data_IF_706194880486
#
_entry.id   IF_706194880486
#
_cell.length_a   1.000
_cell.length_b   1.000
_cell.length_c   1.000
_cell.angle_alpha   90.00
_cell.angle_beta   90.00
_cell.angle_gamma   90.00
#
_symmetry.space_group_name_H-M   'P 1'
#
loop_
_entity.id
_entity.type
_entity.pdbx_description
1 polymer ?
#
# COMPACT_ATOMS: atom_id res chain seq x y z
N UNK A 1 3.38 1.46 -7.77
CA UNK A 1 2.80 2.01 -8.89
C UNK A 1 3.40 3.11 -10.26
N UNK A 2 4.01 3.95 -10.08
CA UNK A 2 4.81 4.39 -10.30
C UNK A 2 5.82 3.54 -11.49
N UNK A 3 7.00 3.47 -11.13
CA UNK A 3 7.72 1.93 -12.01
C UNK A 3 6.39 0.75 -12.67
N UNK A 4 5.81 0.36 -12.11
CA UNK A 4 5.05 -1.07 -12.91
C UNK A 4 4.22 -0.76 -13.32
N UNK A 5 3.13 0.51 -13.35
CA UNK A 5 2.12 0.40 -13.78
C UNK A 5 1.83 1.97 -14.58
N UNK A 6 2.73 2.61 -14.44
CA UNK A 6 3.04 4.10 -15.27
C UNK A 6 4.41 4.26 -15.87
N UNK A 7 4.83 3.23 -15.55
CA UNK A 7 6.67 3.19 -16.97
C UNK A 7 7.43 4.37 -16.60
N UNK A 8 7.34 4.42 -14.99
CA UNK A 8 8.30 5.62 -14.42
C UNK A 8 9.75 4.73 -14.34
N UNK A 9 10.95 5.15 -14.59
CA UNK A 9 11.98 4.91 -13.68
C UNK A 9 12.53 5.62 -12.77
N UNK A 10 11.81 5.66 -11.39
CA UNK A 10 12.42 6.81 -10.24
C UNK A 10 12.87 5.45 -9.55
N UNK A 11 14.21 5.80 -8.69
CA UNK A 11 14.67 5.37 -7.79
C UNK A 11 13.48 5.67 -6.44
N UNK A 12 13.62 4.76 -5.52
CA UNK A 12 13.26 5.31 -3.75
C UNK A 12 13.56 6.49 -3.63
N UNK A 13 15.29 6.74 -3.53
CA UNK A 13 15.75 7.49 -2.98
C UNK A 13 14.72 9.26 -3.60
N UNK A 14 14.48 8.98 -5.12
CA UNK A 14 14.04 10.06 -5.63
C UNK A 14 12.52 10.22 -5.29
N UNK A 15 11.83 9.62 -5.28
CA UNK A 15 10.34 9.17 -4.82
C UNK A 15 10.10 10.02 -3.35
N UNK A 16 11.63 9.64 -2.00
CA UNK A 16 11.29 10.25 -1.08
C UNK A 16 11.86 12.05 -0.81
N UNK A 17 12.92 12.12 -2.07
CA UNK A 17 13.54 13.36 -2.41
C UNK A 17 12.07 14.00 -2.67
N UNK A 18 11.22 13.76 -3.71
CA UNK A 18 9.94 14.22 -3.91
C UNK A 18 8.98 14.57 -3.30
N UNK A 19 8.79 13.58 -2.42
CA UNK A 19 7.60 13.83 -1.74
C UNK A 19 8.10 14.50 0.08
N UNK A 20 9.30 14.64 0.30
CA UNK A 20 10.07 15.91 0.72
C UNK A 20 9.89 16.98 0.37
N UNK A 21 10.23 17.52 -0.85
CA UNK A 21 10.11 18.76 -1.40
C UNK A 21 8.79 19.50 -1.67
N UNK A 22 8.00 18.21 -2.00
CA UNK A 22 6.82 19.01 -2.74
C UNK A 22 5.15 18.74 -2.00
N UNK A 23 5.92 17.88 -0.27
CA UNK A 23 4.92 17.36 0.49
C UNK A 23 5.14 18.80 1.50
N UNK A 24 4.35 18.41 2.65
CA UNK A 24 4.14 19.37 3.55
C UNK A 24 5.69 18.78 4.69
N UNK A 25 6.30 19.31 4.32
CA UNK A 25 7.63 19.29 5.32
C UNK A 25 7.51 19.59 6.85
N UNK A 26 6.89 20.07 7.21
CA UNK A 26 6.48 20.44 8.86
C UNK A 26 6.07 19.18 9.30
N UNK A 27 4.66 19.11 8.48
CA UNK A 27 3.92 17.80 8.63
C UNK A 27 4.38 16.84 8.76
N UNK A 28 5.27 16.12 7.61
CA UNK A 28 6.43 15.16 7.62
C UNK A 28 7.51 15.24 8.82
N UNK A 29 7.93 16.11 8.92
CA UNK A 29 9.24 15.96 10.01
C UNK A 29 8.32 15.82 11.50
N UNK A 30 7.27 16.57 11.40
CA UNK A 30 6.71 16.50 12.83
C UNK A 30 5.99 14.73 12.89
N UNK A 31 5.14 14.19 12.36
CA UNK A 31 4.50 13.16 12.11
C UNK A 31 5.77 11.77 11.78
N UNK A 32 6.75 12.28 10.71
CA UNK A 32 7.30 11.01 10.61
C UNK A 32 7.10 10.54 9.67
N UNK A 33 5.99 10.60 8.56
CA UNK A 33 5.31 9.64 7.83
C UNK A 33 5.11 10.62 6.60
N UNK A 34 5.13 10.48 5.57
CA UNK A 34 4.22 11.05 4.48
C UNK A 34 2.85 10.79 4.25
N UNK A 35 1.63 11.65 4.05
CA UNK A 35 0.38 11.61 3.40
C UNK A 35 0.50 11.04 2.36
N UNK A 36 -1.05 10.78 1.68
CA UNK A 36 -1.89 11.19 0.76
C UNK A 36 -1.93 12.11 0.01
N UNK A 37 -2.05 13.26 1.05
CA UNK A 37 -1.44 14.64 0.28
C UNK A 37 -0.50 14.61 -0.30
N UNK A 38 1.00 14.63 0.80
CA UNK A 38 1.55 14.80 -0.32
C UNK A 38 2.32 13.95 -1.61
N UNK A 39 1.71 12.56 -1.30
CA UNK A 39 1.90 11.85 -2.42
C UNK A 39 0.90 12.47 -4.06
N UNK A 40 -0.36 12.52 -3.50
CA UNK A 40 -1.08 13.54 -4.60
C UNK A 40 -0.38 14.52 -5.18
N UNK A 41 0.34 15.91 -4.56
CA UNK A 41 1.28 16.98 -4.70
C UNK A 41 2.40 16.37 -5.63
N UNK A 42 3.21 15.44 -4.66
CA UNK A 42 4.72 14.84 -5.15
C UNK A 42 3.86 14.05 -7.04
N UNK A 43 3.11 13.28 -7.17
CA UNK A 43 2.65 12.65 -8.72
C UNK A 43 1.90 13.67 -9.54
N UNK A 44 1.57 14.90 -8.86
CA UNK A 44 0.76 16.10 -9.51
C UNK A 44 1.85 16.72 -10.52
N UNK A 45 3.54 16.85 -9.71
CA UNK A 45 5.13 17.18 -10.73
C UNK A 45 5.30 16.51 -11.65
N UNK A 46 5.03 15.32 -11.82
CA UNK A 46 5.19 14.20 -12.57
C UNK A 46 4.14 14.55 -13.70
N UNK A 47 3.09 15.34 -13.23
CA UNK A 47 1.98 15.21 -14.54
C UNK A 47 1.32 14.25 -14.04
N UNK A 48 1.08 13.64 -13.31
CA UNK A 48 -0.38 12.16 -13.08
C UNK A 48 -0.97 13.04 -11.98
N UNK A 49 -2.43 12.10 -12.14
CA UNK A 49 -3.52 13.24 -11.14
C UNK A 49 -3.22 12.05 -10.07
N UNK A 50 -3.34 12.51 -8.91
CA UNK A 50 -3.41 11.46 -7.79
C UNK A 50 -5.06 11.90 -7.11
N UNK A 51 -5.67 11.22 -6.76
CA UNK A 51 -7.17 11.28 -5.88
C UNK A 51 -7.43 10.34 -5.04
N UNK A 52 -7.95 10.39 -3.57
CA UNK A 52 -8.41 9.74 -2.81
C UNK A 52 -10.16 9.86 -2.78
N UNK A 53 -10.52 8.41 -2.94
CA UNK A 53 -12.11 8.47 -2.75
C UNK A 53 -12.15 7.37 -1.53
N UNK A 54 -13.50 7.30 -0.53
CA UNK A 54 -14.43 6.70 0.16
C UNK A 54 -14.76 5.55 -0.76
N UNK A 55 -14.38 4.15 -0.80
CA UNK A 55 -15.18 3.18 -1.47
C UNK A 55 -15.62 1.95 -0.83
N UNK A 56 -16.38 1.40 -1.47
CA UNK A 56 -17.16 0.16 -0.99
C UNK A 56 -16.44 -1.38 -1.21
N UNK A 57 -16.55 -2.53 -0.95
CA UNK A 57 -15.74 -3.77 -1.52
C UNK A 57 -16.32 -4.04 -3.15
N UNK A 58 -17.59 -3.34 -3.20
CA UNK A 58 -17.90 -3.94 -4.70
C UNK A 58 -16.91 -2.72 -5.90
N UNK A 59 -16.84 -1.67 -5.17
CA UNK A 59 -16.04 -1.08 -6.04
C UNK A 59 -14.59 -1.30 -5.98
N UNK A 60 -13.61 -2.14 -5.45
CA UNK A 60 -12.69 -2.84 -5.22
C UNK A 60 -12.79 -4.02 -6.05
N UNK A 61 -13.79 -4.62 -6.04
CA UNK A 61 -13.96 -5.72 -6.87
C UNK A 61 -14.05 -5.22 -8.66
N UNK A 62 -14.37 -4.43 -8.87
CA UNK A 62 -14.31 -4.07 -10.27
C UNK A 62 -13.28 -2.93 -10.79
N UNK A 63 -12.32 -2.21 -9.76
CA UNK A 63 -11.42 -1.76 -9.93
C UNK A 63 -9.99 -2.32 -10.76
N UNK A 64 -9.91 -1.92 -11.88
CA UNK A 64 -8.94 -2.36 -13.39
C UNK A 64 -7.40 -1.56 -12.94
N UNK A 65 -7.29 -0.99 -11.65
CA UNK A 65 -6.18 -0.15 -11.74
C UNK A 65 -5.35 -0.44 -10.72
N UNK A 66 -4.31 -0.49 -10.03
CA UNK A 66 -3.72 -0.62 -8.58
C UNK A 66 -3.76 0.70 -8.28
N UNK A 67 -4.20 0.35 -6.97
CA UNK A 67 -4.77 1.45 -5.58
C UNK A 67 -3.73 1.73 -4.26
N UNK A 68 -3.92 2.62 -3.95
CA UNK A 68 -3.06 2.49 -2.54
C UNK A 68 -3.94 2.56 -1.50
N UNK A 69 -4.02 1.82 -0.58
CA UNK A 69 -4.77 1.62 0.78
C UNK A 69 -4.12 1.55 1.68
N UNK A 70 -4.96 2.53 2.73
CA UNK A 70 -4.41 2.87 4.22
C UNK A 70 -5.08 1.47 5.06
N UNK A 71 -4.02 0.63 5.97
CA UNK A 71 -4.58 -0.14 6.14
C UNK A 71 -4.36 -0.29 7.78
N UNK A 72 -4.92 -0.76 8.91
CA UNK A 72 -4.98 -0.59 10.05
C UNK A 72 -4.66 -1.98 10.44
N UNK A 73 -3.62 -2.24 10.98
CA UNK A 73 -3.20 -3.70 11.89
C UNK A 73 -2.44 -3.25 13.31
N UNK A 74 -3.13 -3.91 14.38
CA UNK A 74 -2.46 -4.20 15.61
C UNK A 74 -2.10 -2.55 16.20
N UNK A 75 -2.79 -1.29 15.73
CA UNK A 75 -2.98 0.03 15.85
C UNK A 75 -1.65 0.86 15.45
N UNK A 76 -1.10 -0.07 14.44
CA UNK A 76 -0.58 0.53 13.40
C UNK A 76 -1.26 1.08 11.96
N UNK A 77 -0.80 1.71 11.35
CA UNK A 77 -1.93 2.79 10.23
C UNK A 77 -0.23 2.85 9.31
N UNK A 78 -0.43 2.02 8.18
CA UNK A 78 0.76 2.10 6.66
C UNK A 78 -0.10 1.99 5.27
N UNK A 79 0.67 1.86 4.39
CA UNK A 79 -0.18 2.31 2.82
C UNK A 79 0.73 0.70 2.39
N UNK A 80 -0.46 0.09 1.65
CA UNK A 80 -0.33 -1.15 0.86
C UNK A 80 -0.72 -0.83 -0.29
N UNK A 81 -0.25 -1.71 -1.38
CA UNK A 81 -1.20 -1.47 -2.97
C UNK A 81 -1.91 -2.68 -3.01
N UNK A 82 -3.10 -2.20 -2.75
CA UNK A 82 -4.16 -3.15 -3.74
C UNK A 82 -3.56 -3.38 -5.19
N UNK A 83 -3.86 -4.57 -5.17
CA UNK A 83 -3.69 -5.48 -6.47
C UNK A 83 -5.00 -6.31 -7.36
N UNK A 84 -5.57 -6.62 -6.73
CA UNK A 84 -6.77 -7.13 -6.89
C UNK A 84 -7.59 -8.18 -5.96
N UNK A 85 -8.26 -8.69 -6.10
CA UNK A 85 -9.11 -10.11 -5.39
C UNK A 85 -9.81 -11.25 -6.26
N UNK A 86 -9.98 -12.16 -5.93
CA UNK A 86 -10.17 -13.11 -6.45
C UNK A 86 -10.50 -14.23 -5.45
N UNK A 87 -11.53 -14.55 -5.79
CA UNK A 87 -13.03 -15.50 -5.23
C UNK A 87 -12.67 -14.33 -3.18
N UNK A 88 -12.58 -14.69 -2.24
CA UNK A 88 -12.90 -14.46 -1.12
C UNK A 88 -11.32 -13.89 -0.44
N UNK A 89 -10.13 -13.53 -1.62
CA UNK A 89 -9.07 -12.79 -0.68
C UNK A 89 -9.04 -11.70 -1.66
N UNK A 90 -8.26 -10.75 -1.11
CA UNK A 90 -7.83 -9.64 -1.65
C UNK A 90 -6.49 -9.60 -1.57
N UNK A 91 -5.51 -9.49 -2.58
CA UNK A 91 -4.11 -9.15 -2.64
C UNK A 91 -3.26 -7.93 -2.72
N UNK A 92 -1.94 -7.90 -1.98
CA UNK A 92 -1.71 -6.47 -1.88
C UNK A 92 0.06 -6.31 -2.19
N UNK A 93 0.41 -5.55 -2.48
CA UNK A 93 2.12 -5.75 -2.72
C UNK A 93 1.98 -5.03 -0.82
N UNK A 94 2.82 -5.08 -0.20
CA UNK A 94 3.13 -4.77 0.97
C UNK A 94 4.56 -4.42 1.27
N UNK A 95 5.05 -3.08 1.67
CA UNK A 95 6.34 -2.18 1.59
C UNK A 95 7.34 -3.36 2.44
N UNK A 96 6.91 -3.79 3.81
CA UNK A 96 7.48 -4.91 4.54
C UNK A 96 7.35 -6.30 4.57
N UNK A 97 6.34 -6.48 3.64
CA UNK A 97 6.10 -8.10 4.09
C UNK A 97 5.97 -8.76 2.10
N UNK A 98 6.21 -7.76 1.18
CA UNK A 98 6.27 -8.26 0.00
C UNK A 98 4.79 -8.48 -0.41
N UNK A 99 4.43 -9.47 -1.47
CA UNK A 99 3.74 -9.56 -1.81
C UNK A 99 2.62 -10.70 -1.06
N UNK A 100 1.50 -10.40 -0.49
CA UNK A 100 0.75 -10.68 0.56
C UNK A 100 -0.84 -11.12 -0.34
N UNK A 101 -1.26 -11.89 0.41
CA UNK A 101 -2.90 -11.68 0.18
C UNK A 101 -3.87 -12.19 1.92
N UNK A 102 -4.92 -11.30 2.01
CA UNK A 102 -5.93 -11.52 3.18
C UNK A 102 -7.37 -12.15 2.79
N UNK A 103 -7.88 -12.87 3.64
CA UNK A 103 -9.24 -13.17 3.47
C UNK A 103 -10.45 -12.01 3.31
N UNK A 104 -11.25 -12.08 2.45
CA UNK A 104 -11.70 -10.39 2.70
C UNK A 104 -12.11 -10.25 4.23
N UNK A 105 -12.76 -10.70 4.64
CA UNK A 105 -13.30 -10.14 5.94
C UNK A 105 -12.10 -9.78 6.64
N UNK A 106 -10.62 -10.42 7.23
CA UNK A 106 -10.01 -10.04 7.56
C UNK A 106 -9.53 -8.31 7.09
N UNK A 107 -9.26 -8.34 5.58
CA UNK A 107 -9.02 -6.97 5.10
C UNK A 107 -10.21 -5.84 5.29
N UNK A 108 -11.34 -5.97 5.46
CA UNK A 108 -12.86 -5.03 5.58
C UNK A 108 -12.16 -4.65 6.92
N UNK A 109 -11.96 -5.51 8.29
CA UNK A 109 -11.81 -5.21 9.36
C UNK A 109 -10.01 -4.55 9.80
N UNK A 110 -9.56 -4.29 8.45
CA UNK A 110 -8.29 -3.85 8.86
C UNK A 110 -8.10 -2.45 7.71
N UNK A 111 -9.18 -2.37 6.71
CA UNK A 111 -9.12 -0.94 5.69
C UNK A 111 -9.41 0.37 6.99
N UNK A 112 -8.75 1.12 6.83
CA UNK A 112 -8.74 2.29 7.02
C UNK A 112 -9.65 3.04 6.37
N UNK A 113 -10.78 3.41 7.47
CA UNK A 113 -12.00 4.56 6.58
C UNK A 113 -12.25 4.37 5.25
N UNK A 114 -12.28 3.16 4.78
CA UNK A 114 -12.57 2.70 3.00
C UNK A 114 -11.59 3.80 2.50
N UNK A 115 -10.52 4.06 2.38
CA UNK A 115 -9.56 5.28 1.91
C UNK A 115 -9.48 4.50 0.95
N UNK A 116 -9.64 5.06 -0.73
CA UNK A 116 -8.59 4.21 -1.73
C UNK A 116 -8.10 5.40 -2.50
N UNK A 117 -6.80 5.52 -2.80
CA UNK A 117 -5.63 6.64 -3.72
C UNK A 117 -5.52 5.94 -4.98
N UNK A 118 -6.03 6.43 -5.91
CA UNK A 118 -5.47 6.51 -7.24
C UNK A 118 -4.81 7.38 -7.72
N UNK A 119 -3.88 6.91 -8.36
CA UNK A 119 -2.45 7.86 -9.43
C UNK A 119 -3.07 7.47 -10.82
N UNK A 120 -2.97 8.70 -11.99
CA UNK A 120 -3.93 8.10 -13.03
C UNK A 120 -2.83 9.38 -14.12
N UNK A 121 -3.13 8.96 -15.27
CA UNK A 121 -2.41 9.78 -16.27
C UNK A 121 -3.31 10.60 -17.30
N UNK A 122 -4.75 9.49 -17.27
CA UNK A 122 -6.10 10.08 -17.75
C UNK A 122 -6.37 8.56 -19.22
N UNK A 123 -5.18 7.83 -18.85
CA UNK A 123 -5.40 6.42 -20.15
C UNK A 123 -5.62 5.18 -19.24
N UNK A 124 -6.34 4.66 -19.92
CA UNK A 124 -6.92 3.20 -19.26
C UNK A 124 -5.21 2.02 -19.72
N UNK A 125 -4.91 1.84 -18.79
CA UNK A 125 -3.13 0.90 -18.98
C UNK A 125 -3.81 -0.29 -18.74
N UNK A 126 -2.83 -1.04 -19.65
CA UNK A 126 -3.02 -2.88 -19.05
C UNK A 126 -2.38 -2.42 -17.39
N UNK A 127 -3.15 -3.43 -16.42
CA UNK A 127 -2.67 -3.36 -15.35
C UNK A 127 -1.05 -4.48 -14.69
N UNK A 128 0.12 -4.16 -14.82
CA UNK A 128 1.27 -4.53 -15.05
C UNK A 128 1.22 -5.08 -13.29
N UNK A 129 0.77 -4.89 -12.67
CA UNK A 129 0.69 -5.14 -10.55
C UNK A 129 -0.68 -6.09 -11.08
N UNK A 130 -1.73 -6.48 -12.00
CA UNK A 130 -2.31 -7.30 -12.27
C UNK A 130 -2.18 -8.67 -11.48
N UNK A 131 -3.02 -9.12 -10.65
CA UNK A 131 -3.09 -10.67 -10.12
C UNK A 131 -2.41 -11.89 -11.45
N UNK A 132 -1.41 -12.66 -11.27
CA UNK A 132 -0.83 -13.55 -12.28
C UNK A 132 -1.55 -14.78 -11.68
N UNK A 133 -1.60 -16.07 -12.63
CA UNK A 133 -2.04 -17.42 -12.32
C UNK A 133 -0.82 -17.74 -11.18
N UNK A 134 0.31 -17.38 -11.23
CA UNK A 134 1.00 -17.88 -9.75
C UNK A 134 0.93 -17.04 -8.49
N UNK A 135 0.48 -16.13 -8.44
CA UNK A 135 -0.29 -15.28 -7.68
C UNK A 135 -1.86 -16.18 -7.01
N UNK A 136 -2.24 -16.72 -7.76
CA UNK A 136 -3.75 -17.69 -7.63
C UNK A 136 -3.44 -18.64 -7.30
N UNK A 137 -2.02 -19.08 -7.32
CA UNK A 137 -1.87 -20.41 -6.35
C UNK A 137 -1.68 -20.33 -5.05
N UNK A 138 -1.00 -19.45 -4.65
CA UNK A 138 -1.22 -19.36 -3.03
C UNK A 138 -2.72 -19.74 -2.32
N UNK A 139 -3.59 -19.22 -2.97
CA UNK A 139 -4.85 -19.14 -2.57
C UNK A 139 -5.71 -20.69 -2.25
N UNK A 140 -4.98 -21.43 -3.88
CA UNK A 140 -5.24 -22.59 -3.69
C UNK A 140 -4.80 -23.57 -2.20
N UNK A 141 -3.53 -23.14 -2.01
CA UNK A 141 -3.01 -23.99 -1.10
C UNK A 141 -3.49 -23.49 0.83
N UNK A 142 -4.11 -22.88 0.76
CA UNK A 142 -4.84 -21.89 2.14
C UNK A 142 -5.87 -22.70 2.37
N UNK A 143 -6.93 -23.23 1.18
CA UNK A 143 -7.96 -23.77 1.74
C UNK A 143 -8.14 -24.74 2.74
N UNK A 144 -6.73 -25.52 3.12
CA UNK A 144 -6.76 -26.95 3.82
C UNK A 144 -5.87 -26.23 5.12
N UNK A 145 -5.26 -25.27 5.27
CA UNK A 145 -4.84 -24.39 6.81
C UNK A 145 -6.39 -23.95 7.26
N UNK A 146 -5.94 -24.23 8.54
CA UNK A 146 -6.62 -23.91 9.75
C UNK A 146 -6.02 -22.13 9.75
N UNK A 147 -7.40 -21.38 10.01
CA UNK A 147 -6.76 -19.89 9.49
C UNK A 147 -5.48 -19.67 10.88
N UNK A 148 -4.63 -18.92 10.33
CA UNK A 148 -3.61 -19.03 11.11
C UNK A 148 -3.81 -18.10 12.58
N UNK A 149 -3.57 -18.75 13.28
CA UNK A 149 -4.05 -18.76 15.28
C UNK A 149 -3.35 -16.86 14.98
N UNK A 150 -4.09 -15.77 15.60
CA UNK A 150 -4.00 -14.50 15.93
C UNK A 150 -2.37 -14.63 16.49
N UNK A 151 -2.11 -15.60 17.19
CA UNK A 151 -0.34 -15.14 17.83
C UNK A 151 0.41 -16.12 16.75
N UNK A 152 0.44 -16.28 15.62
CA UNK A 152 0.72 -16.63 14.47
C UNK A 152 1.82 -15.66 14.03
N UNK A 153 1.30 -14.52 14.03
CA UNK A 153 2.05 -13.23 13.93
C UNK A 153 3.05 -12.86 15.68
N UNK A 154 3.71 -13.70 15.83
CA UNK A 154 4.45 -13.09 17.16
C UNK A 154 5.10 -11.75 16.16
N UNK A 155 5.16 -10.59 16.87
CA UNK A 155 5.17 -9.53 16.55
C UNK A 155 6.70 -9.56 15.51
N UNK A 156 6.92 -9.48 14.88
CA UNK A 156 8.38 -9.41 13.92
C UNK A 156 8.86 -8.09 15.41
N UNK A 157 9.51 -8.31 16.19
CA UNK A 157 9.98 -7.79 16.55
C UNK A 157 10.85 -7.18 16.05
N UNK A 158 11.03 -5.75 15.40
CA UNK A 158 11.64 -4.98 14.69
C UNK A 158 12.83 -4.32 15.48
N UNK A 159 14.01 -5.12 16.16
CA UNK A 159 14.99 -4.51 17.14
C UNK A 159 15.19 -3.35 16.27
N UNK A 160 14.57 -2.15 16.82
CA UNK A 160 15.17 -0.62 16.12
C UNK A 160 16.04 -0.70 15.78
N UNK A 161 17.26 -1.47 16.40
CA UNK A 161 19.02 -1.62 15.94
C UNK A 161 19.20 -2.12 14.80
N UNK A 162 17.95 -3.07 13.63
CA UNK A 162 18.28 -3.51 12.62
C UNK A 162 18.18 -2.84 11.91
N UNK A 163 16.29 -1.53 12.10
CA UNK A 163 16.32 -0.70 11.00
C UNK A 163 17.16 0.00 10.50
N UNK A 164 18.28 0.62 11.75
CA UNK A 164 19.14 1.52 11.45
C UNK A 164 20.38 1.76 10.55
N UNK A 165 20.67 0.11 10.73
CA UNK A 165 21.97 -0.11 9.62
C UNK A 165 21.13 -0.62 8.32
N UNK A 166 20.18 -0.92 7.87
CA UNK A 166 19.88 -0.87 6.42
C UNK A 166 18.85 0.20 6.32
N UNK A 167 18.14 0.90 6.93
CA UNK A 167 17.73 2.38 6.06
C UNK A 167 17.93 3.51 6.62
N UNK A 168 19.59 3.63 6.86
CA UNK A 168 19.47 5.02 7.02
C UNK A 168 19.13 5.66 7.87
N UNK A 169 18.72 5.69 8.59
CA UNK A 169 17.53 6.73 9.55
C UNK A 169 16.16 6.83 9.79
N UNK A 170 15.53 6.69 8.59
CA UNK A 170 14.14 6.67 8.42
C UNK A 170 13.19 5.79 9.00
N UNK A 171 12.66 5.73 9.91
CA UNK A 171 11.60 5.02 10.96
C UNK A 171 10.25 5.35 9.80
N UNK A 172 9.37 4.71 9.44
CA UNK A 172 8.02 5.11 8.84
C UNK A 172 7.37 4.44 10.50
N UNK A 173 6.82 5.42 10.67
CA UNK A 173 5.39 5.90 11.87
C UNK A 173 4.76 6.19 11.82
N UNK A 174 3.44 5.51 11.79
CA UNK A 174 2.13 6.51 11.95
C UNK A 174 1.82 6.77 10.80
N UNK A 175 0.99 6.64 9.99
CA UNK A 175 0.64 7.48 9.19
C UNK A 175 -1.13 8.16 9.41
N UNK A 176 -1.42 9.44 9.47
CA UNK A 176 -3.09 10.10 9.95
C UNK A 176 -3.16 10.53 8.73
N UNK A 177 -4.31 9.51 8.38
CA UNK A 177 -5.13 9.81 7.19
C UNK A 177 -6.00 11.46 7.89
N UNK A 178 -5.91 12.72 7.34
CA UNK A 178 -7.05 13.74 7.53
C UNK A 178 -7.46 13.77 6.34
#
# INVERSE_FOLDING_TARGET
>A
ILNYYLHENLTEHQVIQGLMQYGDAKQIQEKRAFSLLDMKRFVAVLGYKGAGFTAEIEDLKTLKSPAIVPIEFLGYKHFVVFRGMYKDHVFFADPFLGNINLPLSQFESMWYQNIVFLVTNGETRMNALALRDQDLRIVSFDTDRPPLSPNAFEPLVIDERNLKESYGGYQYRTINVK
#
